data_IF_289316803066
#
_entry.id   IF_289316803066
#
_cell.length_a   1.000
_cell.length_b   1.000
_cell.length_c   1.000
_cell.angle_alpha   90.00
_cell.angle_beta   90.00
_cell.angle_gamma   90.00
#
_symmetry.space_group_name_H-M   'P 1'
#
loop_
_entity.id
_entity.type
_entity.pdbx_description
1 polymer ?
#
# COMPACT_ATOMS: atom_id res chain seq x y z
N UNK A 1 -17.82 16.15 24.62
CA UNK A 1 -16.14 15.47 24.64
C UNK A 1 -14.62 15.57 24.12
N UNK A 2 -13.78 15.24 25.23
CA UNK A 2 -12.50 15.33 24.65
C UNK A 2 -11.89 14.54 23.79
N UNK A 3 -11.83 15.19 22.25
CA UNK A 3 -11.04 14.43 21.16
C UNK A 3 -10.00 14.70 21.16
N UNK A 4 -8.93 13.46 21.32
CA UNK A 4 -7.13 13.73 20.66
C UNK A 4 -7.30 13.62 19.16
N UNK A 5 -6.74 14.24 18.79
CA UNK A 5 -6.38 14.09 17.40
C UNK A 5 -4.79 13.69 17.60
N UNK A 6 -5.03 12.52 16.78
CA UNK A 6 -3.24 11.58 16.53
C UNK A 6 -2.95 11.91 15.18
N UNK A 7 -2.14 13.44 14.62
CA UNK A 7 -2.05 13.95 13.59
C UNK A 7 -0.78 13.10 13.39
N UNK A 8 -0.54 12.05 12.37
CA UNK A 8 0.28 10.93 11.84
C UNK A 8 0.88 11.45 10.70
N UNK A 9 0.36 13.04 9.99
CA UNK A 9 1.51 13.63 8.89
C UNK A 9 2.52 14.03 9.30
N UNK A 10 3.69 13.22 8.52
CA UNK A 10 5.07 14.46 8.93
C UNK A 10 4.80 15.66 8.78
N UNK A 11 4.00 16.52 8.54
CA UNK A 11 4.26 17.71 8.22
C UNK A 11 3.43 18.92 9.39
N UNK A 12 2.83 18.15 10.06
CA UNK A 12 2.68 18.16 11.01
C UNK A 12 1.45 19.14 10.99
N UNK A 13 1.61 20.42 11.36
CA UNK A 13 0.32 21.93 11.20
C UNK A 13 0.19 22.03 9.54
N UNK A 14 1.25 21.69 8.81
CA UNK A 14 1.11 22.08 7.51
C UNK A 14 0.15 20.50 6.62
N UNK A 15 0.02 19.84 7.24
CA UNK A 15 -0.61 18.77 6.89
C UNK A 15 -2.63 19.30 6.24
N UNK A 16 -2.41 19.06 5.26
CA UNK A 16 -3.94 18.72 4.44
C UNK A 16 -4.85 18.39 5.59
N UNK A 17 -4.74 17.24 5.51
CA UNK A 17 -5.74 16.45 6.36
C UNK A 17 -5.82 16.88 7.35
N UNK A 18 -5.32 17.35 8.08
CA UNK A 18 -5.60 18.13 9.54
C UNK A 18 -6.09 19.37 9.41
N UNK A 19 -6.59 19.97 8.32
CA UNK A 19 -7.08 21.19 7.78
C UNK A 19 -8.70 21.13 7.73
N UNK A 20 -8.68 19.68 7.58
CA UNK A 20 -10.29 19.05 7.85
C UNK A 20 -10.84 18.98 9.46
N UNK A 21 -10.15 18.82 10.46
CA UNK A 21 -10.12 18.57 11.25
C UNK A 21 -10.17 19.99 11.99
N UNK A 22 -9.57 21.20 11.50
CA UNK A 22 -9.73 22.19 12.46
C UNK A 22 -10.80 23.14 11.49
N UNK A 23 -11.41 22.61 10.57
CA UNK A 23 -13.05 22.93 9.94
C UNK A 23 -13.76 22.41 11.14
N UNK A 24 -13.74 21.19 11.27
CA UNK A 24 -14.59 20.73 12.47
C UNK A 24 -14.79 21.39 13.49
N UNK A 25 -13.49 21.76 14.20
CA UNK A 25 -13.36 22.08 15.50
C UNK A 25 -13.99 23.84 15.52
N UNK A 26 -14.18 24.39 14.33
CA UNK A 26 -15.01 25.50 14.18
C UNK A 26 -16.58 25.14 14.19
N UNK A 27 -17.10 24.15 13.15
CA UNK A 27 -18.07 24.05 13.33
C UNK A 27 -18.56 23.49 14.66
N UNK A 28 -18.53 22.99 15.56
CA UNK A 28 -18.35 21.45 16.70
C UNK A 28 -17.59 22.42 17.78
N UNK A 29 -18.04 23.61 18.18
CA UNK A 29 -17.17 24.12 19.33
C UNK A 29 -17.48 23.98 20.83
N UNK A 30 -18.58 23.11 21.01
CA UNK A 30 -19.14 22.24 22.39
C UNK A 30 -18.32 21.25 22.56
N UNK A 31 -17.44 20.52 21.72
CA UNK A 31 -16.46 19.47 21.67
C UNK A 31 -15.01 20.24 22.00
N UNK A 32 -14.15 19.33 22.65
CA UNK A 32 -12.83 19.87 22.66
C UNK A 32 -11.87 19.11 22.17
N UNK A 33 -10.94 19.81 20.98
CA UNK A 33 -10.03 19.12 20.23
C UNK A 33 -8.58 19.33 20.84
N UNK A 34 -8.04 18.44 20.68
CA UNK A 34 -6.66 18.23 21.35
C UNK A 34 -5.65 17.42 20.15
N UNK A 35 -4.79 18.18 19.57
CA UNK A 35 -3.40 17.87 18.37
C UNK A 35 -2.45 17.67 19.01
N UNK A 36 -1.97 16.17 18.82
CA UNK A 36 -0.94 15.67 18.58
C UNK A 36 -0.16 15.68 17.79
N UNK A 37 0.73 16.40 17.14
CA UNK A 37 1.50 16.13 15.87
C UNK A 37 2.48 14.64 15.95
N UNK A 38 1.53 13.76 16.50
CA UNK A 38 2.69 11.96 16.25
C UNK A 38 3.45 12.35 14.96
N UNK A 39 3.35 12.15 13.60
CA UNK A 39 4.04 12.39 12.81
C UNK A 39 4.90 12.65 12.60
N UNK A 40 5.07 14.24 12.77
CA UNK A 40 5.93 15.32 12.91
C UNK A 40 7.12 15.13 14.15
N UNK A 41 6.64 15.01 15.17
CA UNK A 41 7.69 14.54 16.39
C UNK A 41 7.81 13.20 17.09
N UNK A 42 7.57 12.37 16.06
CA UNK A 42 7.92 10.69 16.27
C UNK A 42 9.34 10.79 17.03
N UNK A 43 10.57 11.02 16.42
CA UNK A 43 11.65 10.87 16.96
C UNK A 43 11.86 11.26 18.63
N UNK A 44 11.16 12.18 19.08
CA UNK A 44 11.09 12.65 19.99
C UNK A 44 10.07 11.67 20.90
N UNK A 45 8.87 11.27 20.40
CA UNK A 45 8.28 10.30 21.00
C UNK A 45 8.65 8.97 21.37
N UNK A 46 9.67 8.89 20.46
CA UNK A 46 10.51 7.43 20.80
C UNK A 46 11.31 7.21 21.73
N UNK A 47 11.66 8.56 22.31
CA UNK A 47 12.56 9.15 23.48
C UNK A 47 11.63 9.18 24.90
N UNK A 48 10.54 9.69 24.91
CA UNK A 48 9.91 10.52 25.74
C UNK A 48 7.96 9.72 25.14
N UNK A 49 7.52 8.88 25.54
CA UNK A 49 6.03 8.67 25.59
C UNK A 49 5.13 9.93 26.10
N UNK A 50 5.84 9.59 27.85
CA UNK A 50 4.84 10.10 28.61
C UNK A 50 4.15 10.96 28.46
N UNK A 51 4.07 12.25 28.10
CA UNK A 51 2.94 13.09 27.22
C UNK A 51 2.01 12.78 26.51
N UNK A 52 2.41 12.51 25.33
CA UNK A 52 1.37 11.51 24.09
C UNK A 52 0.85 10.10 25.31
N UNK A 53 1.08 9.63 26.22
CA UNK A 53 0.18 8.74 26.55
C UNK A 53 -0.80 9.00 27.55
N UNK A 54 -0.61 9.88 28.57
CA UNK A 54 -1.21 11.16 28.98
C UNK A 54 -2.47 11.57 28.00
N UNK A 55 -2.09 12.21 27.41
CA UNK A 55 -3.51 12.91 26.70
C UNK A 55 -4.09 12.09 25.61
N UNK A 56 -3.78 10.73 25.63
CA UNK A 56 -4.30 9.56 25.14
C UNK A 56 -5.25 9.04 26.04
N UNK A 57 -5.07 8.91 26.96
CA UNK A 57 -5.58 8.63 28.02
C UNK A 57 -6.40 9.53 28.82
N UNK A 58 -6.59 10.16 28.81
CA UNK A 58 -7.35 11.17 29.42
C UNK A 58 -8.89 11.73 28.03
N UNK A 59 -8.25 11.34 27.21
CA UNK A 59 -9.42 11.51 25.63
C UNK A 59 -10.38 10.72 25.74
N UNK A 60 -11.76 11.19 25.47
CA UNK A 60 -12.94 10.41 25.47
C UNK A 60 -12.94 9.68 24.05
N UNK A 61 -12.26 10.15 22.91
CA UNK A 61 -12.33 9.84 21.39
C UNK A 61 -10.98 10.51 21.22
N UNK A 62 -11.12 9.68 20.01
CA UNK A 62 -9.38 9.50 19.05
C UNK A 62 -9.97 9.45 18.27
N UNK A 63 -9.08 10.51 17.37
CA UNK A 63 -9.04 11.26 15.54
C UNK A 63 -7.78 10.48 15.45
N UNK A 64 -7.47 9.66 14.42
CA UNK A 64 -6.66 9.12 13.46
C UNK A 64 -6.65 10.38 12.09
N UNK A 65 -5.40 11.11 11.71
CA UNK A 65 -5.79 12.44 10.88
C UNK A 65 -4.08 11.86 9.89
N UNK A 66 -4.38 11.57 8.41
CA UNK A 66 -3.00 11.04 8.06
C UNK A 66 -2.88 11.28 6.79
N UNK A 67 -2.40 11.74 5.70
CA UNK A 67 -2.18 11.35 4.67
C UNK A 67 -1.50 9.93 3.97
N UNK A 68 -2.64 9.51 3.01
CA UNK A 68 -2.35 8.05 2.54
C UNK A 68 -0.45 8.13 1.67
N UNK A 69 -0.08 6.84 2.20
CA UNK A 69 1.52 7.07 1.76
C UNK A 69 1.65 5.94 1.30
N UNK A 70 2.03 5.44 0.17
CA UNK A 70 2.24 3.74 -0.50
C UNK A 70 1.74 3.17 0.15
N UNK A 71 0.18 2.66 -0.55
CA UNK A 71 -0.79 1.76 -0.17
C UNK A 71 -1.57 2.56 1.78
N UNK A 72 -0.74 2.45 2.56
CA UNK A 72 -1.26 2.58 3.63
C UNK A 72 -1.20 3.95 4.59
N UNK A 73 -0.81 4.23 5.70
CA UNK A 73 -0.50 5.36 6.91
C UNK A 73 0.98 5.56 6.64
N UNK A 74 1.36 6.66 6.88
CA UNK A 74 2.85 6.87 6.97
C UNK A 74 3.60 6.34 7.81
N UNK A 75 4.91 5.84 7.39
CA UNK A 75 5.88 5.10 8.64
C UNK A 75 5.61 5.67 9.88
N UNK A 76 5.57 7.01 10.04
CA UNK A 76 5.34 7.52 11.23
C UNK A 76 4.52 7.25 12.02
N UNK A 77 3.11 7.29 11.57
CA UNK A 77 1.84 6.31 12.04
C UNK A 77 2.30 5.17 12.63
N UNK A 78 2.22 4.58 11.89
CA UNK A 78 2.56 3.48 11.83
C UNK A 78 3.55 2.63 13.33
N UNK A 79 4.87 3.63 13.49
CA UNK A 79 5.93 3.79 14.62
C UNK A 79 5.17 3.99 15.91
N UNK A 80 4.01 5.19 15.64
CA UNK A 80 3.06 6.04 16.76
C UNK A 80 2.23 5.02 16.90
N UNK A 81 1.82 4.16 16.29
CA UNK A 81 0.97 2.67 16.86
C UNK A 81 1.81 1.72 17.91
N UNK A 82 2.97 1.68 17.25
CA UNK A 82 4.03 0.14 17.61
C UNK A 82 4.00 1.43 19.23
N UNK A 83 4.14 2.37 19.03
CA UNK A 83 4.97 3.11 20.62
C UNK A 83 3.41 3.16 21.81
N UNK A 84 2.09 3.64 20.96
CA UNK A 84 0.91 3.17 21.60
C UNK A 84 0.83 1.42 22.39
N UNK A 85 1.26 0.50 21.58
CA UNK A 85 1.10 -0.54 22.47
C UNK A 85 2.41 -0.85 23.11
N UNK A 86 3.83 -0.94 22.43
CA UNK A 86 5.13 -0.73 23.76
C UNK A 86 4.64 -0.18 25.00
N UNK A 87 4.21 1.35 25.01
CA UNK A 87 3.75 1.77 25.91
C UNK A 87 2.49 1.50 27.03
N UNK A 88 1.74 0.61 26.28
CA UNK A 88 0.66 0.01 27.16
C UNK A 88 -0.04 1.09 27.38
N UNK A 89 -0.51 2.16 26.51
CA UNK A 89 -1.57 2.94 26.56
C UNK A 89 -2.89 2.51 26.63
N UNK A 90 -3.72 2.79 27.93
CA UNK A 90 -4.85 2.79 28.14
C UNK A 90 -5.97 3.06 27.35
N UNK A 91 -6.20 2.75 26.39
CA UNK A 91 -7.32 3.12 25.22
C UNK A 91 -8.54 2.48 25.31
N UNK A 92 -8.84 1.32 26.37
CA UNK A 92 -9.56 0.47 26.02
C UNK A 92 -11.32 0.92 25.77
N UNK A 93 -11.94 0.96 25.20
CA UNK A 93 -13.27 1.14 25.29
C UNK A 93 -13.62 2.49 24.88
N UNK A 94 -12.65 3.26 24.78
CA UNK A 94 -12.80 4.70 23.88
C UNK A 94 -12.79 4.49 22.45
N UNK A 95 -13.85 5.82 22.26
CA UNK A 95 -14.19 5.69 20.49
C UNK A 95 -13.12 6.39 19.94
N UNK A 96 -13.20 5.62 18.60
CA UNK A 96 -12.07 6.27 18.17
C UNK A 96 -12.81 6.39 16.45
N UNK A 97 -12.30 7.11 15.27
CA UNK A 97 -12.36 7.26 13.83
C UNK A 97 -10.95 7.53 13.07
N UNK A 98 -11.24 7.64 11.85
CA UNK A 98 -9.99 8.23 11.20
C UNK A 98 -10.20 9.20 9.93
N UNK A 99 -9.90 10.40 9.49
CA UNK A 99 -9.66 10.82 8.71
C UNK A 99 -8.63 11.09 7.59
N UNK A 100 -8.66 10.26 6.72
CA UNK A 100 -7.40 10.39 5.68
C UNK A 100 -7.74 11.49 4.18
N UNK A 101 -6.41 12.02 3.22
CA UNK A 101 -6.57 12.65 2.46
C UNK A 101 -5.62 11.95 1.59
N UNK A 102 -5.98 11.67 0.56
CA UNK A 102 -5.30 11.12 -1.10
C UNK A 102 -6.03 11.79 -2.34
N UNK A 103 -5.63 11.27 -3.35
CA UNK A 103 -5.99 11.14 -4.40
C UNK A 103 -6.95 9.99 -4.90
N UNK A 104 -7.41 9.19 -3.82
CA UNK A 104 -7.96 8.01 -3.77
C UNK A 104 -7.31 6.60 -4.06
N UNK A 105 -5.96 6.88 -4.17
CA UNK A 105 -4.75 5.46 -4.03
C UNK A 105 -4.76 4.69 -3.35
N UNK A 106 -5.37 3.67 -3.01
CA UNK A 106 -5.54 2.85 -2.19
C UNK A 106 -5.74 3.29 -0.60
N UNK A 107 -6.60 3.95 -0.61
CA UNK A 107 -7.40 4.51 0.79
C UNK A 107 -8.08 3.70 1.36
N UNK A 108 -8.85 2.56 1.16
CA UNK A 108 -9.42 1.69 1.25
C UNK A 108 -8.39 0.75 2.01
N UNK A 109 -7.32 0.23 1.94
CA UNK A 109 -6.02 -0.29 2.68
C UNK A 109 -5.45 0.32 3.67
N UNK A 110 -5.20 1.80 3.70
CA UNK A 110 -5.01 2.86 4.75
C UNK A 110 -5.91 2.67 5.65
N UNK A 111 -7.07 2.84 5.23
CA UNK A 111 -8.50 2.70 6.06
C UNK A 111 -8.24 1.36 7.17
N UNK A 112 -8.27 0.24 6.55
CA UNK A 112 -8.26 -0.55 6.81
C UNK A 112 -6.92 -1.04 8.04
N UNK A 113 -6.00 -1.07 7.76
CA UNK A 113 -4.96 -0.91 8.35
C UNK A 113 -5.13 -0.22 9.89
N UNK A 114 -5.63 1.47 9.72
CA UNK A 114 -6.15 1.80 11.25
C UNK A 114 -7.43 1.45 12.12
N UNK A 115 -8.31 0.91 11.37
CA UNK A 115 -9.42 0.12 11.64
C UNK A 115 -8.70 -1.23 12.28
N UNK A 116 -8.31 -2.04 11.66
CA UNK A 116 -7.64 -3.36 12.30
C UNK A 116 -6.52 -2.99 14.00
N UNK A 117 -5.86 -2.07 13.66
CA UNK A 117 -5.02 -1.59 14.54
C UNK A 117 -5.79 -0.91 15.58
N UNK A 118 -6.94 0.02 15.45
CA UNK A 118 -7.71 0.00 16.84
C UNK A 118 -8.52 -0.45 17.47
N UNK A 119 -8.93 -1.62 16.83
CA UNK A 119 -9.82 -2.89 17.37
C UNK A 119 -8.82 -4.05 18.62
N UNK A 120 -7.56 -3.43 17.94
CA UNK A 120 -6.63 -4.52 18.96
C UNK A 120 -5.92 -3.66 19.87
N UNK A 121 -6.28 -2.12 19.62
CA UNK A 121 -5.93 -1.07 21.41
C UNK A 121 -7.26 -1.63 21.94
N UNK A 122 -8.25 -1.87 22.06
CA UNK A 122 -9.82 -2.28 22.26
C UNK A 122 -10.76 -1.03 21.97
N UNK A 123 -10.31 -0.22 21.16
CA UNK A 123 -11.16 0.88 21.03
C UNK A 123 -12.64 0.38 20.45
N UNK A 124 -13.42 1.44 20.20
CA UNK A 124 -15.11 0.88 19.83
C UNK A 124 -14.55 1.81 18.29
N UNK A 125 -14.09 1.53 17.11
CA UNK A 125 -14.17 1.99 16.19
C UNK A 125 -15.31 2.33 15.43
N UNK A 126 -15.56 3.69 14.81
CA UNK A 126 -16.17 4.01 13.82
C UNK A 126 -15.93 4.28 12.38
N UNK A 127 -16.52 4.22 11.20
CA UNK A 127 -15.90 4.20 10.33
C UNK A 127 -15.12 5.72 9.67
N UNK A 128 -14.33 5.73 9.25
CA UNK A 128 -13.54 7.17 8.46
C UNK A 128 -14.28 7.93 7.94
N UNK A 129 -13.64 8.89 7.42
CA UNK A 129 -13.96 9.91 6.24
C UNK A 129 -12.46 9.95 5.07
N UNK A 130 -13.04 9.24 4.03
CA UNK A 130 -11.37 9.06 2.76
C UNK A 130 -12.05 10.74 2.01
N UNK A 131 -11.24 11.13 1.98
CA UNK A 131 -11.33 12.59 1.54
C UNK A 131 -10.15 13.03 0.00
N UNK A 132 -10.61 13.42 -1.06
CA UNK A 132 -9.63 13.97 -2.07
C UNK A 132 -9.07 14.94 -1.38
N UNK A 133 -7.59 15.41 -1.58
CA UNK A 133 -7.26 16.61 -1.37
C UNK A 133 -7.46 18.07 -1.73
N UNK A 134 -8.83 17.91 -2.45
CA UNK A 134 -9.17 19.40 -2.29
C UNK A 134 -10.57 19.88 -2.10
N UNK A 135 -11.37 18.27 -1.36
CA UNK A 135 -12.44 18.70 -0.98
C UNK A 135 -13.09 19.54 0.00
N UNK A 136 -12.22 19.77 0.96
CA UNK A 136 -12.36 20.84 2.04
C UNK A 136 -12.63 22.43 1.47
N UNK A 137 -11.82 22.64 0.37
CA UNK A 137 -11.95 23.72 -0.78
C UNK A 137 -13.15 24.08 -1.35
N UNK A 138 -14.16 23.01 -1.41
CA UNK A 138 -15.48 22.83 -2.28
C UNK A 138 -16.64 22.80 -1.47
N UNK A 139 -17.69 23.11 -1.69
CA UNK A 139 -19.14 23.07 -0.78
C UNK A 139 -19.50 21.81 -0.42
N UNK A 140 -19.27 20.71 -1.33
CA UNK A 140 -19.79 19.32 -1.64
C UNK A 140 -18.89 18.80 -0.53
N UNK A 141 -17.30 18.74 -0.30
CA UNK A 141 -16.72 18.14 0.60
C UNK A 141 -16.73 18.59 2.11
N UNK A 142 -17.31 20.02 2.23
CA UNK A 142 -17.52 20.34 3.45
C UNK A 142 -18.64 20.22 4.04
N UNK A 143 -19.54 19.80 3.02
CA UNK A 143 -20.86 19.20 3.49
C UNK A 143 -20.72 17.63 3.97
N UNK A 144 -19.42 16.80 3.38
CA UNK A 144 -19.29 15.44 3.39
C UNK A 144 -18.53 15.65 4.88
N UNK A 145 -17.73 15.85 4.82
CA UNK A 145 -17.22 16.47 6.62
C UNK A 145 -18.14 17.01 7.65
N UNK A 146 -19.06 17.71 7.67
CA UNK A 146 -20.04 18.20 8.36
C UNK A 146 -21.01 16.66 8.39
N UNK A 147 -21.13 16.21 7.07
CA UNK A 147 -22.19 14.73 8.10
C UNK A 147 -21.66 13.55 8.50
N UNK A 148 -19.94 13.26 8.10
CA UNK A 148 -19.33 12.70 8.46
C UNK A 148 -19.01 12.76 10.07
N UNK A 149 -18.79 13.79 10.66
CA UNK A 149 -18.55 13.95 12.27
C UNK A 149 -20.40 14.06 12.59
N UNK A 150 -20.98 14.46 12.50
CA UNK A 150 -22.14 14.79 12.59
C UNK A 150 -23.01 13.21 12.70
N UNK A 151 -22.46 11.87 11.60
CA UNK A 151 -22.58 10.77 12.06
C UNK A 151 -21.62 9.98 13.27
N UNK A 152 -20.51 10.38 13.26
CA UNK A 152 -19.78 10.09 14.53
C UNK A 152 -20.36 10.51 15.48
N UNK A 153 -20.33 11.34 15.70
CA UNK A 153 -21.12 12.06 17.15
C UNK A 153 -22.68 11.23 17.76
N UNK A 154 -23.25 11.02 16.60
CA UNK A 154 -24.32 9.90 16.47
C UNK A 154 -24.33 8.37 17.06
N UNK A 155 -23.23 8.17 16.26
CA UNK A 155 -23.13 6.63 16.11
C UNK A 155 -22.51 6.59 18.38
N UNK A 156 -21.19 7.32 18.62
CA UNK A 156 -21.36 7.49 19.85
C UNK A 156 -22.23 7.28 20.76
N UNK A 157 -23.15 8.80 20.32
CA UNK A 157 -24.42 8.54 21.21
C UNK A 157 -25.30 7.34 21.69
N UNK A 158 -25.53 6.56 20.58
CA UNK A 158 -26.03 5.48 20.56
C UNK A 158 -25.47 4.38 20.54
N UNK A 159 -24.12 3.67 20.63
CA UNK A 159 -23.49 3.48 21.03
C UNK A 159 -23.34 2.19 19.75
N UNK A 160 -23.16 2.82 18.58
CA UNK A 160 -22.69 1.90 17.66
C UNK A 160 -21.57 1.79 17.08
N UNK A 161 -20.73 0.76 17.08
CA UNK A 161 -19.17 1.17 16.42
C UNK A 161 -19.05 -0.14 16.30
N UNK A 162 -17.61 -0.57 15.25
CA UNK A 162 -17.37 -1.86 15.22
C UNK A 162 -16.31 -2.21 16.36
N UNK A 163 -16.36 -3.30 16.85
CA UNK A 163 -15.60 -4.15 17.65
C UNK A 163 -14.54 -4.80 17.46
N UNK A 164 -13.41 -5.73 18.00
CA UNK A 164 -13.18 -7.05 17.82
C UNK A 164 -13.81 -7.95 17.86
N UNK A 165 -14.16 -9.09 16.52
CA UNK A 165 -14.92 -10.00 16.97
C UNK A 165 -14.29 -11.30 17.03
N UNK A 166 -12.87 -11.45 17.33
CA UNK A 166 -12.54 -12.68 17.69
C UNK A 166 -11.57 -12.58 18.21
N UNK A 167 -11.04 -13.45 19.46
CA UNK A 167 -9.67 -13.52 20.13
C UNK A 167 -8.98 -15.04 19.51
N UNK A 168 -7.75 -15.08 18.20
CA UNK A 168 -7.22 -15.79 17.91
C UNK A 168 -6.83 -16.33 18.72
N UNK A 169 -6.49 -17.76 18.90
CA UNK A 169 -5.83 -18.92 19.32
C UNK A 169 -3.96 -18.37 19.66
N UNK A 170 -3.25 -18.33 20.26
CA UNK A 170 -1.91 -18.35 20.39
C UNK A 170 -1.23 -18.89 18.93
N UNK A 171 -0.60 -18.10 18.43
CA UNK A 171 0.10 -18.77 16.98
C UNK A 171 1.43 -18.75 17.14
N UNK A 172 1.93 -20.02 16.83
CA UNK A 172 2.89 -20.79 16.79
C UNK A 172 3.82 -21.38 15.54
N UNK A 173 4.35 -20.62 15.20
CA UNK A 173 5.31 -20.87 14.04
C UNK A 173 5.73 -22.22 13.21
N UNK A 174 5.15 -22.82 12.09
CA UNK A 174 6.08 -23.34 11.71
C UNK A 174 7.64 -23.65 11.18
N UNK A 175 8.17 -24.26 11.87
CA UNK A 175 10.28 -23.97 11.74
C UNK A 175 10.65 -24.62 10.63
N UNK A 176 11.25 -23.63 9.51
CA UNK A 176 11.66 -24.08 8.39
C UNK A 176 13.34 -24.78 8.64
N UNK A 177 13.21 -25.47 8.13
CA UNK A 177 14.44 -26.36 8.50
C UNK A 177 15.63 -26.07 6.67
N UNK A 178 17.00 -26.78 7.43
CA UNK A 178 17.98 -26.70 6.12
C UNK A 178 17.53 -27.89 5.08
N UNK A 179 17.93 -28.20 4.41
CA UNK A 179 17.53 -29.40 3.02
C UNK A 179 18.58 -29.88 3.46
N UNK A 180 18.63 -31.70 2.79
CA UNK A 180 19.31 -32.27 3.26
C UNK A 180 20.27 -31.86 1.91
N UNK A 181 20.02 -31.34 0.67
CA UNK A 181 21.00 -30.85 -0.18
C UNK A 181 20.59 -29.69 -0.18
N UNK A 182 21.65 -29.15 -0.21
CA UNK A 182 22.11 -27.35 -1.04
C UNK A 182 22.11 -27.31 -2.47
N UNK A 183 21.13 -26.43 -2.78
CA UNK A 183 21.10 -26.33 -4.78
C UNK A 183 22.94 -25.62 -4.59
N UNK A 184 23.09 -26.28 -6.17
CA UNK A 184 24.55 -25.86 -6.68
C UNK A 184 24.06 -24.11 -7.01
N UNK A 185 24.59 -23.53 -6.84
CA UNK A 185 25.09 -22.16 -7.13
C UNK A 185 24.94 -21.44 -8.43
N UNK A 186 24.21 -21.17 -9.36
CA UNK A 186 24.32 -20.44 -10.76
C UNK A 186 24.80 -19.14 -10.29
N UNK A 187 26.35 -18.41 -10.96
CA UNK A 187 26.22 -17.56 -11.24
C UNK A 187 25.70 -16.82 -12.07
N UNK A 188 25.49 -15.60 -12.35
CA UNK A 188 24.86 -14.68 -13.52
C UNK A 188 22.61 -13.73 -13.22
N UNK A 189 22.83 -14.37 -11.88
CA UNK A 189 21.57 -13.41 -11.62
C UNK A 189 22.21 -12.99 -10.09
N UNK A 190 21.24 -11.66 -10.10
CA UNK A 190 21.61 -10.88 -8.84
C UNK A 190 20.27 -10.89 -8.06
N UNK A 191 20.15 -11.47 -7.39
CA UNK A 191 18.96 -11.76 -6.20
C UNK A 191 18.81 -11.14 -5.08
N UNK A 192 17.75 -10.18 -4.75
CA UNK A 192 18.40 -9.50 -3.02
C UNK A 192 17.48 -9.86 -1.85
N UNK A 193 17.53 -9.94 -1.62
CA UNK A 193 16.77 -10.17 0.12
C UNK A 193 16.55 -9.34 1.02
N UNK A 194 15.45 -8.47 1.22
CA UNK A 194 15.61 -7.35 1.62
C UNK A 194 14.90 -7.17 3.16
N UNK A 195 15.25 -7.17 4.30
CA UNK A 195 14.94 -7.70 5.46
C UNK A 195 14.70 -6.56 6.83
N UNK A 196 14.08 -6.77 7.55
CA UNK A 196 14.31 -5.88 8.93
C UNK A 196 14.37 -6.78 10.31
N UNK A 197 14.71 -7.87 9.50
CA UNK A 197 15.35 -9.21 11.26
C UNK A 197 16.25 -8.50 11.81
N UNK A 198 16.49 -9.14 12.88
CA UNK A 198 17.63 -8.64 13.98
C UNK A 198 17.96 -10.35 14.65
N UNK A 199 16.71 -11.05 14.47
CA UNK A 199 16.97 -11.95 15.34
C UNK A 199 17.31 -13.15 14.45
N UNK A 200 18.56 -13.39 14.37
CA UNK A 200 19.05 -14.56 13.59
C UNK A 200 18.43 -16.24 14.30
N UNK A 201 17.78 -16.07 15.12
CA UNK A 201 17.04 -17.56 15.66
C UNK A 201 15.46 -17.35 15.43
N UNK A 202 15.09 -16.36 15.11
CA UNK A 202 13.85 -15.91 14.41
C UNK A 202 13.22 -17.23 13.48
N UNK A 203 11.63 -17.74 13.46
CA UNK A 203 11.38 -18.10 12.14
C UNK A 203 11.45 -17.65 10.54
N UNK A 204 11.78 -16.29 10.72
CA UNK A 204 11.65 -15.54 9.82
C UNK A 204 13.32 -15.84 9.14
N UNK A 205 13.93 -15.98 10.30
CA UNK A 205 15.80 -16.74 9.76
C UNK A 205 15.78 -17.10 9.22
N UNK A 206 15.33 -18.47 9.89
CA UNK A 206 15.49 -19.82 9.07
C UNK A 206 14.79 -19.92 7.91
N UNK A 207 13.38 -19.49 7.31
CA UNK A 207 12.64 -19.22 6.20
C UNK A 207 13.80 -18.84 5.23
N UNK A 208 14.34 -17.89 5.77
CA UNK A 208 15.60 -17.39 4.55
C UNK A 208 16.68 -18.01 4.50
N UNK A 209 16.98 -18.47 5.37
CA UNK A 209 18.25 -19.39 5.91
C UNK A 209 17.71 -20.90 4.52
N UNK A 210 16.41 -21.24 4.49
CA UNK A 210 15.98 -22.19 3.42
C UNK A 210 16.29 -21.83 2.15
N UNK A 211 15.32 -20.37 2.07
CA UNK A 211 15.35 -19.98 0.69
C UNK A 211 16.57 -20.26 0.12
N UNK A 212 17.66 -19.22 0.54
CA UNK A 212 18.99 -19.39 0.22
C UNK A 212 19.28 -20.62 0.06
N UNK A 213 19.43 -21.77 0.70
CA UNK A 213 19.52 -22.93 0.47
C UNK A 213 18.93 -23.59 -0.60
N UNK A 214 17.85 -23.63 -1.04
CA UNK A 214 17.41 -24.39 -1.94
C UNK A 214 17.17 -23.75 -3.67
N UNK A 215 17.26 -22.55 -2.93
CA UNK A 215 17.40 -21.28 -4.70
C UNK A 215 18.54 -21.53 -5.34
N UNK A 216 18.18 -21.97 -6.36
CA UNK A 216 19.16 -22.26 -7.52
C UNK A 216 20.24 -21.08 -7.32
N UNK A 217 20.26 -19.85 -7.43
CA UNK A 217 20.93 -18.33 -7.88
C UNK A 217 21.59 -18.15 -6.37
N UNK A 218 22.87 -17.20 -6.73
CA UNK A 218 23.60 -16.70 -5.76
C UNK A 218 22.92 -15.46 -5.07
N UNK A 219 22.49 -15.39 -3.78
CA UNK A 219 21.60 -14.63 -3.04
C UNK A 219 22.65 -13.62 -2.48
N UNK A 220 21.89 -12.31 -2.09
CA UNK A 220 22.53 -11.46 -0.89
C UNK A 220 21.52 -10.75 -0.51
N UNK A 221 21.74 -10.92 1.01
CA UNK A 221 20.51 -10.25 1.99
C UNK A 221 21.36 -8.78 2.53
N UNK A 222 20.27 -7.80 2.55
CA UNK A 222 20.22 -6.13 2.88
C UNK A 222 19.21 -6.45 3.87
N UNK A 223 19.81 -5.98 5.38
CA UNK A 223 19.01 -5.74 6.27
C UNK A 223 18.81 -4.31 6.49
N UNK A 224 17.64 -3.95 6.39
CA UNK A 224 17.47 -2.67 6.69
C UNK A 224 17.18 -1.80 7.83
N UNK A 225 17.04 -2.59 8.66
CA UNK A 225 17.18 -2.42 10.57
C UNK A 225 18.63 -1.56 10.62
N UNK A 226 19.38 -1.57 9.87
CA UNK A 226 20.62 -1.07 10.43
C UNK A 226 20.77 0.27 9.48
N UNK A 227 19.90 0.26 8.89
CA UNK A 227 20.32 1.22 7.49
C UNK A 227 20.07 2.38 8.20
N UNK A 228 20.46 4.11 8.17
CA UNK A 228 20.93 5.02 8.41
C UNK A 228 20.04 6.21 8.11
N UNK A 229 18.63 5.68 8.08
CA UNK A 229 17.45 6.30 7.78
C UNK A 229 17.30 8.02 8.31
N UNK A 230 17.56 8.58 7.50
CA UNK A 230 17.25 10.15 8.05
C UNK A 230 16.00 10.43 8.47
N UNK A 231 15.30 9.69 8.44
CA UNK A 231 13.49 9.31 8.87
C UNK A 231 12.85 9.01 7.40
N UNK A 232 11.28 9.03 7.48
CA UNK A 232 10.09 8.31 7.12
C UNK A 232 9.88 9.59 5.54
N UNK A 233 9.47 9.28 4.75
CA UNK A 233 8.94 10.46 3.47
C UNK A 233 8.53 11.43 4.12
N UNK A 234 8.94 12.53 3.79
CA UNK A 234 7.92 13.39 4.24
C UNK A 234 7.05 14.20 3.08
N UNK A 235 6.18 13.81 2.34
CA UNK A 235 5.34 13.78 1.19
C UNK A 235 5.53 14.86 0.39
N UNK A 236 6.63 15.58 0.58
CA UNK A 236 7.71 16.71 0.42
C UNK A 236 7.79 17.26 -1.59
N UNK A 237 6.88 16.25 -2.32
CA UNK A 237 7.62 16.15 -3.82
C UNK A 237 8.98 16.27 -4.50
N UNK A 238 10.00 16.67 -3.60
CA UNK A 238 10.84 17.07 -4.46
C UNK A 238 11.54 16.15 -5.11
N UNK A 239 11.53 14.77 -5.33
CA UNK A 239 11.98 13.81 -6.26
C UNK A 239 10.84 13.72 -7.40
N UNK A 240 9.67 13.94 -7.17
CA UNK A 240 8.81 14.25 -8.43
C UNK A 240 9.22 15.05 -9.78
N UNK A 241 10.00 16.52 -8.65
CA UNK A 241 10.63 17.57 -9.44
C UNK A 241 11.71 17.32 -10.07
N UNK A 242 12.83 16.61 -9.30
CA UNK A 242 14.09 17.05 -9.82
C UNK A 242 14.95 14.85 -9.65
N UNK A 243 13.87 14.27 -9.31
CA UNK A 243 14.72 13.09 -8.97
C UNK A 243 15.38 12.64 -7.61
N UNK A 244 15.63 13.51 -6.87
CA UNK A 244 16.52 13.49 -5.69
C UNK A 244 15.75 14.03 -4.24
N UNK A 245 16.01 12.95 -3.60
CA UNK A 245 15.71 12.99 -1.98
C UNK A 245 15.72 14.20 -1.52
N UNK A 246 14.86 14.63 -0.29
CA UNK A 246 15.17 15.41 0.81
C UNK A 246 16.12 15.26 1.55
N UNK A 247 16.29 13.98 1.48
CA UNK A 247 17.16 14.14 2.91
C UNK A 247 18.91 13.68 2.11
N UNK A 248 19.66 13.58 2.59
CA UNK A 248 21.12 13.34 2.10
C UNK A 248 21.45 12.14 2.98
N UNK A 249 21.43 10.89 3.35
CA UNK A 249 21.16 9.94 4.02
C UNK A 249 21.70 8.42 2.68
N UNK A 250 21.87 9.41 1.77
CA UNK A 250 22.33 8.14 0.35
C UNK A 250 21.26 7.19 0.00
N UNK A 251 20.08 7.20 0.55
CA UNK A 251 19.06 5.86 0.42
C UNK A 251 18.93 6.07 -1.40
N UNK A 252 18.26 7.51 -1.69
CA UNK A 252 18.52 7.38 -2.84
C UNK A 252 19.27 7.04 -4.33
N UNK A 253 20.83 6.75 -3.80
CA UNK A 253 21.38 6.12 -4.73
C UNK A 253 21.72 4.98 -3.97
N UNK A 254 21.69 4.11 -2.79
CA UNK A 254 21.44 2.55 -2.18
C UNK A 254 20.18 2.29 -3.32
N UNK A 255 18.30 2.35 -3.01
CA UNK A 255 18.01 2.12 -3.98
C UNK A 255 18.29 1.70 -5.18
N UNK A 256 18.14 2.96 -5.68
CA UNK A 256 18.45 2.60 -6.92
C UNK A 256 19.23 1.70 -8.29
N UNK A 257 21.27 1.94 -7.33
CA UNK A 257 21.98 1.24 -7.56
C UNK A 257 22.68 0.24 -6.92
N UNK A 258 21.70 -0.29 -5.85
CA UNK A 258 21.80 -1.28 -5.01
C UNK A 258 20.77 -2.39 -4.87
N UNK A 259 19.41 -1.82 -4.84
CA UNK A 259 18.44 -2.66 -4.80
C UNK A 259 17.39 -3.39 -5.88
N UNK A 260 16.91 -2.10 -6.82
CA UNK A 260 16.78 -1.72 -8.14
C UNK A 260 17.40 -2.15 -9.29
N UNK A 261 18.68 -2.35 -9.04
CA UNK A 261 19.08 -2.89 -10.16
C UNK A 261 19.14 -4.40 -10.52
N UNK A 262 18.88 -5.09 -9.24
CA UNK A 262 18.44 -6.36 -9.26
C UNK A 262 17.68 -7.30 -10.24
N UNK A 263 17.88 -8.88 -10.68
CA UNK A 263 16.90 -9.35 -11.45
C UNK A 263 15.94 -9.53 -11.05
N UNK A 264 15.55 -9.88 -9.15
CA UNK A 264 14.56 -9.95 -8.43
C UNK A 264 14.61 -9.65 -7.40
N UNK A 265 14.06 -8.74 -6.43
CA UNK A 265 13.84 -9.25 -4.88
C UNK A 265 12.98 -10.00 -4.07
N UNK A 266 13.38 -10.10 -3.36
CA UNK A 266 12.72 -10.91 -1.70
C UNK A 266 12.81 -10.26 -1.12
N UNK A 267 11.19 -9.69 -0.47
CA UNK A 267 10.79 -9.14 0.57
C UNK A 267 10.19 -9.76 2.03
N UNK A 268 11.24 -9.60 2.98
CA UNK A 268 11.26 -10.83 4.16
C UNK A 268 10.94 -9.89 5.47
N UNK A 269 10.00 -10.61 5.89
CA UNK A 269 9.73 -9.46 7.29
C UNK A 269 8.45 -10.58 7.99
N UNK A 270 8.37 -9.92 9.90
CA UNK A 270 7.47 -10.58 10.24
C UNK A 270 6.21 -9.88 10.15
N UNK A 271 5.16 -9.97 10.47
CA UNK A 271 3.64 -9.33 10.56
C UNK A 271 4.24 -8.77 11.81
N UNK A 272 3.76 -7.51 11.79
CA UNK A 272 3.78 -6.64 12.80
C UNK A 272 2.45 -5.68 12.33
N UNK A 273 1.58 -5.10 13.85
CA UNK A 273 0.61 -4.26 13.24
C UNK A 273 -0.45 -4.50 12.15
N UNK A 274 -0.88 -6.09 11.49
CA UNK A 274 -1.48 -5.94 10.62
C UNK A 274 -0.51 -6.17 9.10
N UNK A 275 0.44 -5.44 9.36
CA UNK A 275 1.98 -4.96 8.04
C UNK A 275 2.77 -5.71 8.21
N UNK A 276 3.96 -5.03 7.62
CA UNK A 276 5.44 -5.28 7.81
C UNK A 276 6.05 -4.56 9.09
N UNK A 277 5.11 -4.15 9.92
CA UNK A 277 6.16 -2.70 11.07
C UNK A 277 6.50 -1.91 10.51
N UNK A 278 7.05 -0.66 11.09
CA UNK A 278 7.25 0.42 10.88
C UNK A 278 8.60 0.69 10.24
N UNK A 279 9.67 -0.16 10.37
CA UNK A 279 11.06 -0.03 10.24
C UNK A 279 10.89 -0.35 8.55
N UNK A 280 9.85 -1.53 8.22
CA UNK A 280 9.94 -2.02 6.82
C UNK A 280 9.26 -0.75 5.89
N UNK A 281 7.82 -0.34 6.52
CA UNK A 281 7.08 0.48 6.24
C UNK A 281 8.15 1.67 5.97
N UNK A 282 9.03 2.58 6.35
CA UNK A 282 9.63 3.22 6.48
C UNK A 282 10.88 2.88 4.85
N UNK A 283 11.17 2.01 5.04
CA UNK A 283 11.97 1.39 3.90
C UNK A 283 10.86 1.49 2.34
N UNK A 284 9.64 1.13 2.79
CA UNK A 284 8.42 1.42 1.54
C UNK A 284 8.14 2.51 1.44
N UNK A 285 8.17 3.65 2.16
CA UNK A 285 7.66 5.03 1.88
C UNK A 285 9.10 5.76 1.27
N UNK A 286 10.12 5.13 1.65
CA UNK A 286 11.01 5.90 1.02
C UNK A 286 11.70 5.70 -0.55
N UNK A 287 10.95 4.66 -0.98
CA UNK A 287 10.85 4.26 -2.41
C UNK A 287 10.58 5.38 -3.06
N UNK A 288 9.65 5.82 -2.44
CA UNK A 288 9.25 7.61 -2.84
C UNK A 288 9.87 8.17 -3.12
N UNK A 289 11.41 8.26 -3.45
CA UNK A 289 12.38 8.97 -4.49
C UNK A 289 12.31 8.90 -5.56
N UNK A 290 11.81 7.41 -5.82
CA UNK A 290 11.78 7.40 -7.48
C UNK A 290 10.27 8.50 -7.86
N UNK A 291 9.87 9.13 -7.10
CA UNK A 291 8.28 9.50 -7.64
C UNK A 291 7.49 8.51 -7.41
N UNK A 292 6.66 9.05 -8.86
CA UNK A 292 5.50 7.90 -9.07
C UNK A 292 5.88 6.68 -10.65
N UNK A 293 7.14 7.02 -10.48
CA UNK A 293 8.07 6.27 -11.63
C UNK A 293 8.05 4.39 -11.55
N UNK A 294 7.73 4.16 -12.13
CA UNK A 294 7.68 2.32 -12.26
C UNK A 294 8.86 1.39 -12.94
N UNK A 295 9.72 1.86 -11.88
CA UNK A 295 11.22 1.32 -12.54
C UNK A 295 12.00 0.19 -12.59
N UNK A 296 10.97 -0.39 -12.13
CA UNK A 296 10.82 -2.33 -11.99
C UNK A 296 9.82 -3.31 -12.49
N UNK A 297 9.46 -2.02 -13.93
CA UNK A 297 8.38 -3.26 -14.48
C UNK A 297 9.25 -4.72 -14.99
N UNK A 298 8.55 -5.79 -15.38
CA UNK A 298 8.99 -7.08 -15.41
C UNK A 298 10.05 -7.73 -14.68
N UNK A 299 10.20 -7.34 -13.35
CA UNK A 299 11.14 -7.81 -12.04
C UNK A 299 10.11 -8.69 -11.25
N UNK A 300 10.21 -9.99 -11.44
CA UNK A 300 9.88 -10.88 -10.51
C UNK A 300 10.10 -10.45 -8.95
N UNK A 301 9.07 -10.63 -7.79
CA UNK A 301 9.09 -10.27 -6.75
C UNK A 301 8.35 -11.80 -5.92
N UNK A 302 9.39 -12.10 -4.93
CA UNK A 302 8.95 -12.39 -3.78
C UNK A 302 8.53 -12.42 -2.37
N UNK A 303 7.55 -12.63 -1.47
CA UNK A 303 7.66 -12.23 -0.20
C UNK A 303 8.19 -13.69 0.60
N UNK A 304 8.79 -13.08 2.19
CA UNK A 304 8.80 -14.40 3.17
C UNK A 304 8.37 -13.65 3.88
N UNK A 305 6.57 -14.37 4.59
CA UNK A 305 6.46 -13.41 6.00
C UNK A 305 5.81 -14.18 6.99
N UNK A 306 6.72 -14.15 7.78
CA UNK A 306 6.32 -14.71 9.43
C UNK A 306 5.20 -14.41 9.80
N UNK A 307 4.07 -15.12 10.48
CA UNK A 307 3.22 -14.95 11.12
C UNK A 307 1.77 -15.49 10.13
N UNK A 308 0.56 -14.87 11.24
CA UNK A 308 -1.22 -15.54 10.70
C UNK A 308 -1.03 -14.81 9.21
N UNK A 309 -0.37 -14.95 8.34
CA UNK A 309 -0.44 -13.94 7.00
C UNK A 309 -2.06 -14.53 6.26
N UNK A 310 -2.40 -15.68 6.30
CA UNK A 310 -3.82 -16.30 6.04
C UNK A 310 -4.73 -15.15 6.49
N UNK A 311 -4.97 -14.83 7.50
CA UNK A 311 -5.76 -13.77 8.40
C UNK A 311 -5.69 -12.40 8.46
N UNK A 312 -4.23 -11.89 7.57
CA UNK A 312 -4.28 -10.69 6.93
C UNK A 312 -4.80 -10.28 5.94
N UNK A 313 -6.01 -10.28 5.57
CA UNK A 313 -6.72 -10.13 3.95
C UNK A 313 -6.14 -8.77 3.52
N UNK A 314 -5.57 -7.54 4.29
CA UNK A 314 -5.23 -6.32 4.18
C UNK A 314 -3.71 -6.34 3.40
N UNK A 315 -3.30 -7.11 4.05
CA UNK A 315 -1.74 -7.06 3.97
C UNK A 315 -1.69 -7.83 2.51
N UNK A 316 -2.47 -8.79 2.01
CA UNK A 316 -2.38 -9.71 0.71
C UNK A 316 -2.71 -8.54 -0.01
N UNK A 317 -4.03 -7.94 0.16
CA UNK A 317 -4.27 -7.35 -0.56
C UNK A 317 -3.09 -5.92 -1.32
N UNK A 318 -2.47 -5.59 0.01
CA UNK A 318 -1.20 -4.26 -0.78
C UNK A 318 -0.24 -5.15 -1.07
N UNK A 319 0.14 -6.05 -0.58
CA UNK A 319 1.56 -6.82 -1.24
C UNK A 319 0.71 -7.19 -2.80
N UNK A 320 -0.40 -7.27 -3.18
CA UNK A 320 -0.70 -8.02 -4.77
C UNK A 320 -0.67 -6.51 -5.78
N UNK A 321 -1.49 -5.38 -4.70
CA UNK A 321 -1.72 -4.05 -5.23
C UNK A 321 -0.31 -3.72 -5.21
N UNK A 322 0.94 -3.30 -5.23
CA UNK A 322 2.51 -3.10 -5.18
C UNK A 322 2.82 -3.88 -6.14
N UNK A 323 2.58 -4.99 -6.25
CA UNK A 323 3.00 -5.44 -7.44
C UNK A 323 2.49 -5.52 -8.86
N UNK A 324 1.10 -5.13 -8.90
CA UNK A 324 0.14 -4.97 -9.84
C UNK A 324 0.73 -3.74 -10.45
N UNK A 325 0.65 -2.36 -9.35
CA UNK A 325 0.98 -1.37 -9.40
C UNK A 325 2.45 -1.00 -10.01
N UNK A 326 3.37 -1.62 -9.46
CA UNK A 326 4.77 -1.65 -10.14
C UNK A 326 5.05 -2.06 -11.37
N UNK A 327 3.90 -2.86 -11.41
CA UNK A 327 4.16 -3.82 -13.00
C UNK A 327 5.50 -5.40 -13.15
N UNK A 328 5.46 -5.72 -11.45
CA UNK A 328 6.38 -6.53 -11.41
C UNK A 328 5.38 -7.76 -11.46
N UNK A 329 5.95 -8.84 -11.28
CA UNK A 329 5.38 -10.41 -11.21
C UNK A 329 5.54 -10.62 -9.65
N UNK A 330 3.99 -11.17 -9.27
CA UNK A 330 4.26 -11.40 -7.88
C UNK A 330 4.54 -13.07 -7.98
N UNK A 331 5.73 -13.83 -7.53
CA UNK A 331 6.19 -14.97 -7.77
C UNK A 331 5.57 -15.74 -7.02
N UNK A 332 5.04 -15.26 -5.69
CA UNK A 332 4.47 -15.57 -4.49
C UNK A 332 4.52 -15.14 -2.82
N UNK A 333 3.97 -15.62 -1.76
CA UNK A 333 4.52 -15.33 -0.58
C UNK A 333 4.84 -17.00 0.33
N UNK A 334 5.54 -16.65 0.43
CA UNK A 334 6.10 -17.74 1.68
C UNK A 334 6.38 -17.29 3.27
N UNK A 335 5.23 -18.67 3.86
CA UNK A 335 4.94 -18.34 5.63
C UNK A 335 5.40 -19.47 5.80
N UNK A 336 5.46 -19.26 7.79
CA UNK A 336 5.66 -20.23 8.67
C UNK A 336 4.37 -20.68 9.11
N UNK A 337 3.17 -20.24 8.34
CA UNK A 337 1.95 -20.45 9.32
C UNK A 337 1.15 -22.08 9.16
N UNK A 338 1.75 -23.05 8.34
CA UNK A 338 1.76 -24.47 8.15
C UNK A 338 2.56 -25.12 7.49
N UNK A 339 3.30 -24.68 6.61
CA UNK A 339 4.44 -25.88 6.83
C UNK A 339 5.68 -24.76 5.73
N UNK A 340 6.61 -24.35 6.93
CA UNK A 340 7.68 -23.11 6.40
C UNK A 340 8.23 -23.84 5.13
N UNK A 341 8.76 -25.12 5.35
CA UNK A 341 9.70 -25.91 4.46
C UNK A 341 8.85 -25.87 3.16
N UNK A 342 7.81 -26.43 2.86
CA UNK A 342 6.77 -26.22 1.84
C UNK A 342 6.94 -25.15 0.75
N UNK A 343 6.73 -23.92 1.74
CA UNK A 343 5.90 -23.08 1.19
C UNK A 343 7.31 -21.97 0.70
N UNK A 344 8.36 -22.23 1.20
CA UNK A 344 9.53 -21.39 0.78
C UNK A 344 10.13 -22.09 -0.62
N UNK A 345 10.18 -23.41 -0.44
CA UNK A 345 10.42 -23.78 -1.71
C UNK A 345 9.62 -23.93 -2.94
N UNK A 346 8.53 -23.66 -2.65
CA UNK A 346 7.67 -23.16 -3.91
C UNK A 346 7.37 -21.80 -4.17
N UNK A 347 8.08 -21.14 -3.45
CA UNK A 347 8.20 -19.64 -3.95
C UNK A 347 9.71 -19.63 -4.60
N UNK A 348 11.01 -20.33 -4.21
CA UNK A 348 11.74 -21.09 -4.90
C UNK A 348 11.71 -20.94 -6.37
N UNK A 349 10.87 -22.04 -6.42
CA UNK A 349 10.93 -22.63 -8.07
C UNK A 349 9.90 -21.76 -8.67
N UNK A 350 8.88 -20.80 -8.14
CA UNK A 350 8.24 -20.14 -8.84
C UNK A 350 8.85 -18.37 -9.41
N UNK A 351 10.23 -18.20 -8.26
CA UNK A 351 10.79 -17.10 -8.33
C UNK A 351 11.63 -17.70 -9.74
N UNK A 352 12.53 -19.43 -9.84
CA UNK A 352 13.14 -19.55 -10.68
C UNK A 352 12.45 -19.53 -12.10
N UNK A 353 11.30 -20.14 -12.14
CA UNK A 353 10.84 -20.18 -13.43
C UNK A 353 10.32 -18.18 -13.98
N UNK A 354 9.78 -17.80 -13.32
CA UNK A 354 9.71 -16.20 -13.41
C UNK A 354 11.12 -15.32 -14.21
N UNK A 355 12.17 -16.36 -13.25
CA UNK A 355 13.84 -15.42 -14.00
C UNK A 355 13.99 -16.03 -15.24
N UNK A 356 13.88 -17.59 -15.49
CA UNK A 356 14.28 -18.11 -16.52
C UNK A 356 13.60 -17.86 -18.13
N UNK A 357 12.10 -17.94 -17.76
CA UNK A 357 10.88 -17.75 -19.07
C UNK A 357 10.91 -16.43 -19.02
N UNK A 358 11.15 -15.31 -17.97
CA UNK A 358 11.04 -13.63 -17.91
C UNK A 358 9.51 -13.36 -17.76
N UNK A 359 8.95 -14.74 -17.01
CA UNK A 359 7.36 -14.31 -16.79
C UNK A 359 6.51 -13.13 -16.46
N UNK A 360 5.97 -12.52 -17.12
CA UNK A 360 4.74 -11.29 -17.10
C UNK A 360 3.43 -11.97 -16.67
N UNK A 361 2.42 -11.22 -16.19
CA UNK A 361 0.98 -11.43 -16.50
C UNK A 361 0.55 -10.19 -16.46
N UNK A 362 -0.74 -9.98 -17.38
CA UNK A 362 -1.28 -8.29 -17.67
C UNK A 362 -1.98 -8.08 -16.06
N UNK A 363 -2.03 -6.81 -16.49
CA UNK A 363 -2.17 -6.26 -14.83
C UNK A 363 -4.04 -6.58 -14.64
N UNK A 364 -4.20 -6.79 -13.45
CA UNK A 364 -5.40 -6.44 -12.78
C UNK A 364 -5.56 -5.11 -12.11
N UNK A 365 -7.12 -5.11 -12.06
CA UNK A 365 -7.59 -4.00 -11.19
C UNK A 365 -6.79 -2.95 -10.55
N UNK A 366 -6.80 -3.77 -9.64
CA UNK A 366 -5.24 -3.08 -8.76
C UNK A 366 -4.04 -2.49 -9.80
N UNK A 367 -3.51 -2.61 -10.74
CA UNK A 367 -2.38 -2.35 -11.58
C UNK A 367 -3.23 -0.85 -12.11
N UNK A 368 -4.31 -1.41 -12.97
CA UNK A 368 -4.68 -0.53 -13.70
C UNK A 368 -5.29 0.45 -13.23
N UNK A 369 -6.30 0.27 -12.00
CA UNK A 369 -6.91 1.67 -10.92
C UNK A 369 -5.59 2.27 -10.63
N UNK A 370 -4.62 1.62 -9.85
CA UNK A 370 -3.42 2.76 -9.61
C UNK A 370 -2.51 3.38 -10.20
N UNK A 371 -2.33 2.62 -11.74
CA UNK A 371 -1.59 3.32 -12.67
C UNK A 371 -2.37 4.54 -13.28
N UNK A 372 -4.13 4.48 -13.43
CA UNK A 372 -4.80 5.49 -13.78
C UNK A 372 -4.74 6.47 -13.21
N UNK A 373 -4.42 6.18 -12.17
CA UNK A 373 -4.88 7.59 -10.88
C UNK A 373 -3.65 8.31 -10.64
N UNK A 374 -2.15 7.70 -10.60
CA UNK A 374 -1.26 8.14 -11.15
C UNK A 374 -0.53 8.87 -12.10
N UNK A 375 -1.49 8.34 -13.85
CA UNK A 375 -1.44 8.66 -14.74
C UNK A 375 -2.07 9.94 -14.92
N UNK A 376 -3.42 10.11 -14.21
CA UNK A 376 -3.77 11.38 -14.02
C UNK A 376 -3.62 12.61 -13.43
N UNK A 377 -3.21 12.20 -12.16
CA UNK A 377 -2.20 12.82 -11.23
C UNK A 377 -0.84 13.66 -12.48
N UNK A 378 -0.51 13.03 -12.50
CA UNK A 378 1.04 13.39 -13.11
C UNK A 378 0.70 14.28 -14.02
N UNK A 379 -0.22 14.62 -15.04
CA UNK A 379 -0.90 14.66 -16.15
C UNK A 379 -1.40 16.33 -15.86
N UNK A 380 -2.26 16.13 -14.86
CA UNK A 380 -2.50 17.51 -14.46
C UNK A 380 -2.02 18.46 -13.61
N UNK A 381 -0.60 18.03 -13.06
CA UNK A 381 0.81 18.60 -12.46
C UNK A 381 2.16 18.48 -12.75
N UNK A 382 1.68 17.99 -14.32
CA UNK A 382 3.14 18.14 -15.27
C UNK A 382 4.09 19.23 -15.00
N UNK A 383 3.54 20.44 -14.81
CA UNK A 383 4.55 21.29 -14.82
C UNK A 383 5.17 21.72 -13.57
N UNK A 384 4.74 20.84 -12.46
CA UNK A 384 5.41 20.64 -10.78
C UNK A 384 6.11 19.10 -11.26
N UNK A 385 5.70 18.35 -11.24
CA UNK A 385 5.75 16.88 -11.46
C UNK A 385 6.83 16.79 -12.57
N UNK A 386 8.12 17.56 -12.58
CA UNK A 386 8.75 17.25 -13.99
C UNK A 386 9.76 15.88 -14.66
N UNK A 387 9.64 15.13 -13.42
CA UNK A 387 10.92 14.36 -13.74
C UNK A 387 9.52 13.12 -13.80
N UNK A 388 8.72 12.95 -13.22
CA UNK A 388 7.58 11.78 -13.46
C UNK A 388 6.79 11.89 -15.08
N UNK A 389 6.62 13.52 -15.32
CA UNK A 389 5.98 13.60 -16.60
C UNK A 389 7.30 12.89 -17.55
N UNK A 390 8.04 13.63 -17.00
CA UNK A 390 9.49 13.02 -18.47
C UNK A 390 8.95 11.64 -18.54
N UNK A 391 8.98 10.86 -17.23
CA UNK A 391 8.99 9.48 -17.77
C UNK A 391 8.27 8.84 -18.48
N UNK A 392 6.88 9.50 -17.82
CA UNK A 392 5.91 8.63 -18.62
C UNK A 392 5.30 8.92 -19.82
N UNK A 393 5.93 10.24 -20.29
CA UNK A 393 6.13 10.29 -21.62
C UNK A 393 6.67 9.48 -22.73
N UNK A 394 8.42 9.37 -22.14
CA UNK A 394 8.91 8.49 -22.51
C UNK A 394 8.82 6.99 -22.73
N UNK A 395 8.14 6.38 -21.56
CA UNK A 395 7.36 5.25 -21.42
C UNK A 395 5.97 5.07 -22.48
N UNK A 396 5.31 6.15 -22.79
CA UNK A 396 4.06 5.74 -23.35
C UNK A 396 3.24 5.31 -22.53
N UNK A 397 2.68 5.95 -20.75
CA UNK A 397 2.08 5.64 -20.60
C UNK A 397 0.92 6.15 -20.30
N UNK A 398 0.69 7.93 -21.04
CA UNK A 398 -0.14 8.71 -21.17
C UNK A 398 -0.87 8.19 -22.59
N UNK A 399 -2.55 6.89 -22.18
CA UNK A 399 -2.84 6.22 -23.34
C UNK A 399 -4.41 7.29 -23.32
N UNK A 400 -4.56 8.64 -22.64
CA UNK A 400 -5.60 9.35 -22.69
C UNK A 400 -5.41 10.78 -23.34
N UNK A 401 -6.26 11.72 -23.88
CA UNK A 401 -7.74 10.63 -23.79
C UNK A 401 -7.50 9.86 -24.82
N UNK A 402 -8.60 8.97 -24.84
CA UNK A 402 -8.11 7.68 -25.62
C UNK A 402 -8.47 8.25 -27.46
N UNK A 403 -7.34 8.08 -28.27
CA UNK A 403 -7.30 8.60 -29.19
C UNK A 403 -7.53 7.50 -30.53
N UNK A 404 -8.59 6.54 -30.06
CA UNK A 404 -9.42 5.85 -31.20
C UNK A 404 -11.07 6.27 -31.71
N UNK A 405 -10.95 7.31 -32.36
CA UNK A 405 -11.43 8.21 -32.39
C UNK A 405 -12.38 7.59 -33.95
N UNK A 406 -12.12 7.03 -35.10
CA UNK A 406 -12.52 6.07 -35.32
C UNK A 406 -13.06 4.44 -35.19
N UNK A 407 -12.75 4.18 -33.88
CA UNK A 407 -13.57 3.20 -32.67
C UNK A 407 -14.94 3.61 -32.04
N UNK A 408 -14.79 5.30 -31.80
CA UNK A 408 -15.69 6.11 -31.84
C UNK A 408 -17.15 6.34 -32.71
N UNK A 409 -16.60 6.69 -33.90
CA UNK A 409 -17.10 7.43 -34.99
C UNK A 409 -18.08 5.50 -35.10
N UNK A 410 -17.45 4.22 -35.23
CA UNK A 410 -18.22 3.00 -35.73
C UNK A 410 -19.26 3.08 -34.48
N UNK A 411 -19.05 2.76 -33.13
CA UNK A 411 -19.94 2.92 -32.22
C UNK A 411 -21.12 3.62 -32.15
N UNK A 412 -20.93 5.06 -32.84
CA UNK A 412 -21.75 5.91 -33.08
C UNK A 412 -22.88 5.66 -33.93
N UNK A 413 -22.36 5.16 -35.32
CA UNK A 413 -22.84 4.27 -36.08
C UNK A 413 -23.69 3.26 -35.74
N UNK A 414 -23.04 2.01 -35.03
CA UNK A 414 -23.45 0.93 -34.49
C UNK A 414 -24.60 1.44 -33.31
N UNK A 415 -24.67 2.16 -32.65
CA UNK A 415 -25.64 3.04 -31.72
C UNK A 415 -26.54 3.00 -32.26
N UNK A 416 -26.35 4.42 -33.11
CA UNK A 416 -27.66 5.09 -34.22
C UNK A 416 -28.42 3.22 -34.67
N UNK A 417 -27.95 3.03 -35.66
CA UNK A 417 -28.50 1.47 -35.87
C UNK A 417 -29.37 0.85 -34.93
N UNK A 418 -29.35 0.83 -33.67
CA UNK A 418 -29.50 -0.28 -32.34
C UNK A 418 -30.43 0.46 -31.37
N UNK A 419 -30.48 1.81 -32.03
CA UNK A 419 -31.74 2.68 -31.55
C UNK A 419 -33.02 1.91 -31.95
N UNK A 420 -33.18 1.43 -33.28
CA UNK A 420 -34.05 0.98 -34.22
C UNK A 420 -34.77 -0.53 -33.18
N UNK A 421 -35.81 0.18 -32.59
CA UNK A 421 -36.22 -1.51 -31.71
C UNK A 421 -36.12 -3.07 -32.75
N UNK A 422 -36.88 -2.78 -33.76
CA UNK A 422 -37.13 -4.11 -34.78
C UNK A 422 -35.71 -4.56 -35.24
N UNK A 423 -34.55 -3.78 -35.36
CA UNK A 423 -33.11 -4.36 -35.75
C UNK A 423 -32.49 -4.83 -34.34
N UNK A 424 -32.51 -4.32 -33.51
CA UNK A 424 -32.10 -4.58 -31.86
C UNK A 424 -32.66 -6.07 -31.81
N UNK A 425 -34.04 -6.14 -31.75
CA UNK A 425 -34.79 -7.67 -31.61
C UNK A 425 -34.60 -8.34 -33.08
N UNK A 426 -34.32 -8.31 -33.83
CA UNK A 426 -33.73 -9.21 -34.77
C UNK A 426 -32.16 -9.02 -35.06
N UNK A 427 -30.82 -9.01 -33.86
CA UNK A 427 -29.97 -9.03 -34.20
C UNK A 427 -29.41 -9.81 -32.94
N UNK A 428 -30.63 -10.57 -32.27
CA UNK A 428 -30.59 -11.05 -31.00
C UNK A 428 -28.36 -11.95 -30.90
N UNK A 429 -28.55 -13.36 -31.85
CA UNK A 429 -27.64 -14.10 -31.46
C UNK A 429 -26.62 -13.63 -32.61
N UNK A 430 -26.63 -12.83 -33.24
CA UNK A 430 -26.06 -12.04 -34.71
C UNK A 430 -25.18 -11.29 -34.36
N UNK A 431 -25.74 -10.44 -33.16
CA UNK A 431 -24.58 -9.57 -32.24
C UNK A 431 -23.07 -10.59 -31.85
N UNK A 432 -23.15 -11.45 -30.78
CA UNK A 432 -22.67 -12.58 -30.27
C UNK A 432 -21.89 -13.33 -31.70
N UNK A 433 -22.17 -13.39 -32.45
CA UNK A 433 -21.23 -13.55 -33.76
C UNK A 433 -20.53 -12.66 -34.21
N UNK A 434 -20.79 -11.45 -34.19
CA UNK A 434 -20.22 -10.37 -34.54
C UNK A 434 -18.95 -10.13 -33.69
N UNK A 435 -19.01 -10.26 -32.43
CA UNK A 435 -18.18 -10.08 -31.59
C UNK A 435 -16.89 -11.21 -31.90
N UNK A 436 -17.51 -12.44 -32.20
CA UNK A 436 -16.62 -13.76 -32.11
C UNK A 436 -16.48 -13.63 -33.71
N UNK A 437 -16.37 -12.82 -34.59
CA UNK A 437 -15.88 -12.75 -36.07
C UNK A 437 -14.44 -12.53 -36.09
N UNK A 438 -13.87 -11.78 -35.00
CA UNK A 438 -12.58 -11.15 -34.93
C UNK A 438 -11.52 -12.51 -34.92
N UNK A 439 -12.23 -12.97 -33.59
CA UNK A 439 -11.36 -14.53 -33.06
C UNK A 439 -11.54 -16.00 -34.34
N UNK A 440 -12.68 -15.89 -34.96
CA UNK A 440 -12.41 -16.96 -36.03
C UNK A 440 -11.45 -16.68 -37.04
N UNK A 441 -11.32 -15.25 -37.77
CA UNK A 441 -10.29 -14.96 -38.35
C UNK A 441 -9.36 -15.31 -37.87
N UNK A 442 -8.53 -15.20 -36.55
CA UNK A 442 -7.35 -15.82 -35.92
C UNK A 442 -7.25 -16.88 -35.97
N UNK A 443 -8.25 -17.88 -36.17
CA UNK A 443 -8.17 -19.27 -35.72
C UNK A 443 -7.87 -19.71 -36.95
N UNK A 444 -8.48 -19.38 -38.26
CA UNK A 444 -8.41 -19.57 -39.72
C UNK A 444 -7.61 -19.43 -40.13
N UNK A 445 -6.57 -18.59 -39.60
CA UNK A 445 -5.20 -17.83 -39.36
C UNK A 445 -4.63 -18.85 -39.15
N UNK A 446 -4.25 -19.50 -37.89
CA UNK A 446 -3.89 -20.37 -37.61
C UNK A 446 -3.60 -21.39 -37.87
N UNK A 447 -4.96 -22.17 -38.54
CA UNK A 447 -5.05 -23.64 -39.27
C UNK A 447 -4.52 -23.15 -40.37
N UNK A 448 -3.76 -22.33 -41.05
CA UNK A 448 -3.42 -22.01 -42.45
C UNK A 448 -1.38 -22.02 -42.31
N UNK A 449 -1.24 -22.49 -40.95
CA UNK A 449 -0.02 -22.44 -40.47
C UNK A 449 0.80 -23.78 -40.22
#
# INVERSE_FOLDING_TARGET
>A
MKITVINGSPKGKYSITLQTLLFLEKKFPEHTFSVLNAGQIIKSLEKDFSSAKAMLEDADALIFSYPVYTFLAPSQLHRFIELMKENKVDVKGKYATQISTSKHFYDVTAHKYIEENALDLGLKYIRGLSADMEDLLCKNGQEDALKFFERFLWSVNVGIYESASLTCDEFVPSTASLPSTVADKSDGRDIVIITDNKNENSSLANMIKRFEAVFPYKTRTVNISDYPFGGGCLGCFRCAVSEKCVYKDGFDKFLREDIQCADAIVYAFEISDHSMGSRFKTYDDRNFCNGHRTVTVGMPVGYIASGRYSLENNLRTVIEARCETGGNFLSGVATDEFNADESVDKLAKSLTFALETKHTTPQNFYGVGGMKIFRDLIYQMRGMMRADHKFYKKQGIYDFPQKKWLTSIKMYLVGALLSNEKILNTMGNKMNEGMLAPYKKLFDEMDKK
#
